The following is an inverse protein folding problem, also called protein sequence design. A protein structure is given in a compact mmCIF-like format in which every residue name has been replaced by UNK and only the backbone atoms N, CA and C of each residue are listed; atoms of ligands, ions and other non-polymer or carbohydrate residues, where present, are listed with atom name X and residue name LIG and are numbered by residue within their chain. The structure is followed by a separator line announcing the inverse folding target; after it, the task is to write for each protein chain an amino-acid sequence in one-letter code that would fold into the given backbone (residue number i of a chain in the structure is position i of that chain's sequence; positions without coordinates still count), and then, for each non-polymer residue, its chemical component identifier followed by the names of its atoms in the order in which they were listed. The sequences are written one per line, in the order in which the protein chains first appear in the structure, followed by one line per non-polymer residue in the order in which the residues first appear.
data_IF_092807950039
#
_entry.id   IF_092807950039
#
_cell.length_a   1.000
_cell.length_b   1.000
_cell.length_c   1.000
_cell.angle_alpha   90.00
_cell.angle_beta   90.00
_cell.angle_gamma   90.00
#
_symmetry.space_group_name_H-M   'P 1'
#
loop_
_entity.id
_entity.type
_entity.pdbx_description
1 polymer ?
#
# COMPACT_ATOMS: atom_id res chain seq x y z
N UNK A 1 23.45 -10.22 25.03
CA UNK A 1 22.32 -10.05 25.14
C UNK A 1 22.25 -8.91 24.08
N UNK A 2 21.92 -9.06 22.38
CA UNK A 2 21.11 -7.97 21.99
C UNK A 2 20.27 -8.56 21.08
N UNK A 3 19.39 -9.23 21.05
CA UNK A 3 18.27 -9.45 20.44
C UNK A 3 17.03 -9.02 20.85
N UNK A 4 16.65 -7.38 20.40
CA UNK A 4 15.47 -7.11 20.45
C UNK A 4 15.31 -6.00 19.00
N UNK A 5 15.78 -6.40 17.79
CA UNK A 5 15.62 -5.40 16.65
C UNK A 5 13.79 -6.09 16.79
N UNK A 6 13.40 -5.19 17.01
CA UNK A 6 11.46 -5.15 16.51
C UNK A 6 11.66 -5.28 15.74
N UNK A 7 11.40 -6.35 14.72
CA UNK A 7 10.16 -6.58 13.62
C UNK A 7 9.41 -6.47 13.24
N UNK A 8 9.27 -5.25 14.23
CA UNK A 8 7.56 -4.19 13.48
C UNK A 8 7.80 -3.35 12.02
N UNK A 9 6.88 -3.31 11.70
CA UNK A 9 6.76 -2.19 10.13
C UNK A 9 6.93 -0.90 10.90
N UNK A 10 7.24 -0.13 10.41
CA UNK A 10 7.33 1.42 10.56
C UNK A 10 5.75 1.57 10.84
N UNK A 11 5.93 2.78 11.60
CA UNK A 11 4.43 3.05 12.34
C UNK A 11 3.34 4.15 11.16
N UNK A 12 3.90 4.20 9.92
CA UNK A 12 3.46 4.81 9.09
C UNK A 12 3.65 4.10 7.71
N UNK A 13 2.61 4.56 6.95
CA UNK A 13 2.98 4.24 4.89
C UNK A 13 3.03 5.40 4.39
N UNK A 14 3.81 5.54 3.69
CA UNK A 14 4.20 6.82 2.16
C UNK A 14 3.51 6.13 1.02
N UNK A 15 2.96 7.07 0.29
CA UNK A 15 2.35 7.08 -1.30
C UNK A 15 3.38 7.65 -1.60
N UNK A 16 4.60 7.91 -2.66
CA UNK A 16 5.37 8.50 -2.96
C UNK A 16 4.99 8.60 -4.68
N UNK A 17 4.80 10.29 -5.32
CA UNK A 17 4.35 10.16 -6.72
C UNK A 17 5.28 10.90 -6.99
N UNK A 18 5.64 10.70 -8.94
CA UNK A 18 6.67 11.92 -9.35
C UNK A 18 7.22 10.72 -10.64
N UNK A 19 7.95 11.52 -11.85
CA UNK A 19 7.47 11.02 -12.82
C UNK A 19 7.22 10.10 -13.91
N UNK A 20 5.86 10.78 -13.20
CA UNK A 20 4.38 10.25 -14.03
C UNK A 20 4.33 8.47 -13.82
N UNK A 21 4.82 8.33 -12.36
CA UNK A 21 4.58 6.89 -11.51
C UNK A 21 3.98 7.00 -10.00
N UNK A 22 3.75 6.09 -9.45
CA UNK A 22 3.34 5.62 -8.18
C UNK A 22 4.35 4.93 -7.06
N UNK A 23 4.44 4.75 -6.33
CA UNK A 23 5.46 3.61 -5.09
C UNK A 23 4.71 3.52 -4.59
N UNK A 24 4.20 2.28 -4.29
CA UNK A 24 3.25 2.23 -2.93
C UNK A 24 3.74 1.10 -2.17
N UNK A 25 3.48 0.92 -0.76
CA UNK A 25 4.01 0.07 0.68
C UNK A 25 3.92 -0.81 0.22
N UNK A 26 4.58 -1.96 0.77
CA UNK A 26 4.18 -2.94 0.13
C UNK A 26 3.28 -3.69 1.94
N UNK A 27 1.76 -3.38 1.68
CA UNK A 27 1.08 -3.89 2.78
C UNK A 27 0.26 -5.05 2.55
N UNK A 28 0.60 -5.66 3.67
CA UNK A 28 0.13 -7.51 3.55
C UNK A 28 -1.68 -7.67 3.34
N UNK A 29 -1.88 -7.03 2.97
CA UNK A 29 -3.79 -7.39 2.38
C UNK A 29 -4.02 -6.75 1.02
N UNK A 30 -3.16 -6.50 -0.39
CA UNK A 30 -3.47 -6.82 -1.89
C UNK A 30 -4.59 -7.57 -1.89
N UNK A 31 -6.20 -6.59 -1.33
CA UNK A 31 -7.28 -7.58 -1.94
C UNK A 31 -7.08 -7.10 -3.09
N UNK A 32 -7.09 -8.44 -3.97
CA UNK A 32 -7.48 -8.92 -5.47
C UNK A 32 -7.93 -8.05 -6.52
N UNK A 33 -7.14 -6.73 -6.95
CA UNK A 33 -7.76 -6.49 -8.48
C UNK A 33 -7.18 -6.66 -9.67
N UNK A 34 -7.41 -8.21 -10.09
CA UNK A 34 -7.32 -8.31 -11.18
C UNK A 34 -6.19 -8.56 -12.23
N UNK A 35 -5.64 -9.36 -12.28
CA UNK A 35 -4.49 -9.39 -13.19
C UNK A 35 -4.60 -9.04 -14.57
N UNK A 36 -4.17 -8.35 -15.57
CA UNK A 36 -3.82 -8.41 -17.00
C UNK A 36 -2.58 -7.57 -17.23
N UNK A 37 -1.55 -7.38 -15.68
CA UNK A 37 -0.17 -7.20 -16.28
C UNK A 37 0.40 -8.24 -15.14
N UNK A 38 1.23 -9.44 -15.92
CA UNK A 38 1.64 -10.22 -15.22
C UNK A 38 3.32 -9.81 -15.33
N UNK A 39 4.19 -8.94 -14.26
CA UNK A 39 5.46 -9.29 -13.62
C UNK A 39 5.34 -8.67 -12.36
N UNK A 40 5.69 -8.88 -11.38
CA UNK A 40 6.70 -10.58 -10.89
C UNK A 40 6.41 -10.81 -9.62
N UNK A 41 5.19 -12.04 -9.56
CA UNK A 41 4.81 -12.36 -8.04
C UNK A 41 6.11 -13.62 -8.24
N UNK A 42 6.48 -13.37 -7.11
CA UNK A 42 7.59 -14.45 -6.15
C UNK A 42 6.76 -14.74 -5.39
N UNK A 43 5.48 -15.80 -5.00
CA UNK A 43 5.30 -16.07 -3.55
C UNK A 43 6.29 -17.59 -3.78
N UNK A 44 7.42 -17.99 -2.59
CA UNK A 44 7.82 -18.69 -1.78
C UNK A 44 9.09 -18.78 -1.12
N UNK A 45 8.69 -18.18 0.17
CA UNK A 45 10.23 -17.98 0.64
C UNK A 45 9.92 -17.47 2.72
N UNK A 46 10.18 -18.98 3.46
CA UNK A 46 9.85 -18.28 5.11
C UNK A 46 11.46 -18.05 5.26
N UNK A 47 11.12 -16.51 4.75
CA UNK A 47 12.49 -15.66 4.97
C UNK A 47 11.96 -13.98 5.51
N UNK A 48 12.54 -13.22 6.10
CA UNK A 48 12.17 -11.80 5.97
C UNK A 48 12.01 -11.33 4.82
N UNK A 49 10.89 -10.79 4.05
CA UNK A 49 10.77 -10.28 2.81
C UNK A 49 11.28 -8.77 3.14
N UNK A 50 12.25 -8.31 1.97
CA UNK A 50 12.48 -7.21 2.05
C UNK A 50 11.25 -6.73 1.44
N UNK A 51 10.77 -4.87 1.64
CA UNK A 51 10.02 -4.29 1.08
C UNK A 51 10.38 -3.84 0.08
N UNK A 52 10.00 -5.03 -1.29
CA UNK A 52 9.58 -4.65 -2.33
C UNK A 52 8.25 -3.85 -2.99
N UNK A 53 8.05 -2.58 -3.05
CA UNK A 53 6.98 -1.94 -2.76
C UNK A 53 6.33 -1.99 -4.47
N UNK A 54 5.32 -1.77 -5.28
CA UNK A 54 5.15 -2.26 -6.02
C UNK A 54 4.68 -0.75 -6.68
N UNK A 55 5.19 -0.68 -8.45
CA UNK A 55 5.50 0.97 -9.22
C UNK A 55 4.41 0.45 -10.61
N UNK A 56 3.38 1.82 -9.91
CA UNK A 56 2.16 1.96 -11.06
C UNK A 56 2.59 3.24 -11.67
N UNK A 57 1.82 3.38 -13.33
CA UNK A 57 1.74 4.69 -13.89
C UNK A 57 0.97 5.76 -12.91
N UNK A 58 1.43 7.12 -12.96
CA UNK A 58 0.82 7.89 -11.92
C UNK A 58 -0.73 8.09 -13.02
N UNK A 59 -1.74 7.83 -12.08
CA UNK A 59 -3.49 7.61 -12.49
C UNK A 59 -3.27 9.67 -12.89
N UNK A 60 -3.99 10.04 -13.94
CA UNK A 60 -4.60 11.31 -14.21
C UNK A 60 -5.14 12.35 -12.89
N UNK A 61 -5.78 11.42 -12.38
CA UNK A 61 -6.55 12.27 -10.83
C UNK A 61 -6.41 10.99 -9.39
N UNK A 62 -5.84 11.27 -8.39
CA UNK A 62 -5.53 10.24 -7.63
C UNK A 62 -6.67 10.84 -6.89
N UNK A 63 -7.03 9.47 -5.66
CA UNK A 63 -7.93 9.82 -5.06
C UNK A 63 -7.47 8.97 -3.65
N UNK A 64 -8.26 9.97 -2.26
CA UNK A 64 -8.34 9.55 -1.32
C UNK A 64 -9.29 9.07 -0.44
N UNK A 65 -9.66 8.07 -0.13
CA UNK A 65 -10.80 7.54 0.80
C UNK A 65 -10.35 6.95 2.29
N UNK A 66 -11.36 8.12 3.21
CA UNK A 66 -10.97 7.72 4.36
C UNK A 66 -12.51 6.89 5.00
N UNK A 67 -12.45 5.84 5.21
CA UNK A 67 -13.41 4.94 5.99
C UNK A 67 -13.37 4.98 7.96
N UNK A 68 -14.06 6.10 8.42
CA UNK A 68 -13.72 6.41 9.45
C UNK A 68 -14.19 4.87 10.53
N UNK A 69 -15.34 4.06 9.48
CA UNK A 69 -15.86 3.57 10.42
C UNK A 69 -14.98 2.30 10.71
N UNK A 70 -14.47 1.97 9.58
CA UNK A 70 -13.87 0.95 9.28
C UNK A 70 -12.30 0.99 9.89
N UNK A 71 -11.76 2.60 10.14
CA UNK A 71 -10.66 2.66 9.78
C UNK A 71 -9.32 2.19 8.84
N UNK A 72 -10.07 2.73 7.78
CA UNK A 72 -8.90 2.35 6.80
C UNK A 72 -8.92 3.70 5.68
N UNK A 73 -7.68 3.99 4.79
CA UNK A 73 -7.63 4.65 4.05
C UNK A 73 -7.75 3.47 2.70
N UNK A 74 -7.89 4.13 1.89
CA UNK A 74 -7.75 4.10 0.06
C UNK A 74 -7.39 4.59 -0.81
N UNK A 75 -6.38 4.96 -1.20
CA UNK A 75 -5.84 5.44 -2.58
C UNK A 75 -6.24 4.75 -3.78
N UNK A 76 -6.95 5.30 -4.76
CA UNK A 76 -7.47 4.85 -5.97
C UNK A 76 -7.72 6.18 -6.86
N UNK A 77 -7.44 5.49 -8.22
CA UNK A 77 -7.33 5.99 -9.38
C UNK A 77 -8.90 6.44 -9.23
N UNK A 78 -8.80 7.98 -9.31
CA UNK A 78 -10.21 8.83 -9.10
C UNK A 78 -11.26 8.82 -10.97
N UNK A 79 -10.70 8.50 -11.89
CA UNK A 79 -11.31 8.57 -13.05
C UNK A 79 -12.17 6.85 -12.92
N UNK A 80 -11.55 5.94 -12.98
CA UNK A 80 -12.21 4.45 -13.21
C UNK A 80 -12.38 4.49 -11.85
N UNK A 81 -12.09 4.94 -10.60
CA UNK A 81 -12.53 4.32 -9.48
C UNK A 81 -11.92 2.91 -8.84
N UNK A 82 -11.04 2.84 -9.36
CA UNK A 82 -9.86 1.52 -9.35
C UNK A 82 -9.32 1.97 -7.79
N UNK A 83 -9.31 0.53 -7.01
CA UNK A 83 -8.63 0.80 -5.62
C UNK A 83 -6.94 0.25 -6.17
N UNK A 84 -6.16 1.34 -5.99
CA UNK A 84 -4.79 0.97 -6.00
C UNK A 84 -3.78 0.62 -4.64
N UNK A 85 -4.40 1.02 -3.50
CA UNK A 85 -3.76 0.68 -2.34
C UNK A 85 -4.84 1.25 -1.32
N UNK A 86 -4.61 -0.30 -0.14
CA UNK A 86 -5.61 0.02 1.23
C UNK A 86 -5.01 -0.36 2.24
N UNK A 87 -5.05 0.63 3.42
CA UNK A 87 -4.16 0.47 4.62
C UNK A 87 -4.78 0.98 5.74
N UNK A 88 -4.53 0.41 6.77
CA UNK A 88 -5.24 0.86 8.29
C UNK A 88 -4.68 2.23 8.47
N UNK A 89 -5.83 3.07 9.41
CA UNK A 89 -5.53 4.57 10.09
C UNK A 89 -6.44 4.49 11.23
N UNK A 90 -5.39 4.87 12.31
CA UNK A 90 -6.02 5.08 13.42
C UNK A 90 -6.84 6.62 13.50
N UNK A 91 -8.50 6.31 13.71
CA UNK A 91 -9.09 7.17 13.62
C UNK A 91 -9.53 7.66 15.42
N UNK A 92 -9.10 7.28 16.42
CA UNK A 92 -8.93 7.60 17.70
C UNK A 92 -8.89 9.30 18.30
N UNK A 93 -7.76 10.03 16.87
CA UNK A 93 -7.50 11.10 16.89
C UNK A 93 -8.21 11.83 15.63
N UNK A 94 -8.29 13.31 15.64
CA UNK A 94 -8.16 14.49 14.45
C UNK A 94 -7.27 13.67 13.42
N UNK A 95 -7.71 13.33 12.48
CA UNK A 95 -6.68 12.95 11.22
C UNK A 95 -6.77 14.07 10.16
#
# INVERSE_FOLDING_TARGET
GAEDSSDSPPPFSFLTMGMGKIYLPSSASSHHANANYRESGFTNGNGPSSPTGVTYPLPPRLGVCLDFEKGRVTFYDAHSLRPLWEGPVDCSAPV
#
